data_IF_603960861102
#
_entry.id   IF_603960861102
#
_cell.length_a   1.000
_cell.length_b   1.000
_cell.length_c   1.000
_cell.angle_alpha   90.00
_cell.angle_beta   90.00
_cell.angle_gamma   90.00
#
_symmetry.space_group_name_H-M   'P 1'
#
loop_
_entity.id
_entity.type
_entity.pdbx_description
1 polymer ?
#
# COMPACT_ATOMS: atom_id res chain seq x y z
N UNK A 1 28.38 -3.28 8.24
CA UNK A 1 28.68 -1.92 7.77
C UNK A 1 28.17 -0.77 9.04
N UNK A 2 26.77 -1.01 9.04
CA UNK A 2 25.86 -0.32 10.02
C UNK A 2 26.75 -0.25 11.50
N UNK A 3 27.31 -1.77 11.93
CA UNK A 3 27.66 -1.85 13.08
C UNK A 3 29.12 -1.79 13.34
N UNK A 4 29.62 -1.42 12.24
CA UNK A 4 31.02 -1.20 12.60
C UNK A 4 30.90 0.38 12.58
N UNK A 5 30.31 1.29 11.79
CA UNK A 5 29.90 2.44 12.39
C UNK A 5 29.81 3.02 13.57
N UNK A 6 28.65 2.16 14.09
CA UNK A 6 28.28 2.67 15.26
C UNK A 6 29.44 2.23 16.59
N UNK A 7 29.70 1.22 16.31
CA UNK A 7 31.35 1.01 16.99
C UNK A 7 32.59 1.43 17.57
N UNK A 8 32.87 2.31 15.80
CA UNK A 8 33.84 3.58 16.23
C UNK A 8 33.31 4.61 17.05
N UNK A 9 31.81 4.93 16.73
CA UNK A 9 31.42 5.91 17.23
C UNK A 9 31.55 5.88 19.06
N UNK A 10 30.59 4.98 19.54
CA UNK A 10 30.24 4.42 20.64
C UNK A 10 31.78 4.41 21.75
N UNK A 11 33.23 3.76 20.62
CA UNK A 11 34.69 3.72 21.41
C UNK A 11 35.56 4.89 21.65
N UNK A 12 35.44 5.69 20.41
CA UNK A 12 35.26 7.28 20.90
C UNK A 12 34.54 7.79 22.01
N UNK A 13 33.54 7.77 22.72
CA UNK A 13 32.83 8.51 23.30
C UNK A 13 33.04 8.43 24.72
N UNK A 14 33.83 6.82 25.16
CA UNK A 14 33.99 6.30 26.52
C UNK A 14 35.27 7.30 27.19
N UNK A 15 36.10 7.67 26.33
CA UNK A 15 37.36 8.30 26.54
C UNK A 15 37.50 10.07 27.37
N UNK A 16 36.72 10.71 26.84
CA UNK A 16 36.16 11.99 26.93
C UNK A 16 35.09 12.48 27.76
N UNK A 17 35.22 12.82 29.16
CA UNK A 17 34.45 13.65 29.68
C UNK A 17 32.91 13.28 30.21
N UNK A 18 32.66 12.81 31.38
CA UNK A 18 31.90 11.66 31.53
C UNK A 18 30.41 11.85 32.08
N UNK A 19 29.75 13.05 32.05
CA UNK A 19 28.89 13.49 31.88
C UNK A 19 28.26 13.46 30.44
N UNK A 20 28.62 14.29 29.58
CA UNK A 20 27.96 14.14 27.97
C UNK A 20 28.32 13.41 26.92
N UNK A 21 29.34 12.76 27.60
CA UNK A 21 29.17 11.41 26.81
C UNK A 21 28.60 9.95 26.88
N UNK A 22 28.22 10.18 28.17
CA UNK A 22 27.33 9.19 28.87
C UNK A 22 26.11 9.29 28.24
N UNK A 23 25.48 10.51 28.28
CA UNK A 23 24.19 10.94 27.66
C UNK A 23 24.09 10.61 25.89
N UNK A 24 25.15 10.91 25.20
CA UNK A 24 24.90 10.41 23.40
C UNK A 24 25.01 8.89 23.51
N UNK A 25 25.74 8.54 24.10
CA UNK A 25 26.06 7.42 24.10
C UNK A 25 24.75 5.94 24.39
N UNK A 26 23.85 6.36 26.03
CA UNK A 26 23.09 6.45 25.85
C UNK A 26 21.64 5.88 24.89
N UNK A 27 21.44 7.75 24.48
CA UNK A 27 21.01 7.91 23.60
C UNK A 27 20.96 6.84 22.37
N UNK A 28 22.55 6.72 21.74
CA UNK A 28 22.33 5.76 20.55
C UNK A 28 22.04 4.61 20.47
N UNK A 29 22.67 4.09 21.74
CA UNK A 29 22.40 2.61 22.52
C UNK A 29 20.80 2.14 22.58
N UNK A 30 20.05 3.29 22.88
CA UNK A 30 18.29 3.16 23.26
C UNK A 30 17.86 3.29 21.72
N UNK A 31 18.54 4.12 20.83
CA UNK A 31 17.64 3.95 19.56
C UNK A 31 17.95 2.63 18.93
N UNK A 32 19.46 2.07 18.75
CA UNK A 32 19.16 0.72 18.22
C UNK A 32 18.62 0.24 18.83
N UNK A 33 18.61 -0.29 19.90
CA UNK A 33 17.52 -1.40 20.71
C UNK A 33 16.19 -0.95 19.86
N UNK A 34 15.79 0.22 19.82
CA UNK A 34 14.39 0.22 19.39
C UNK A 34 14.37 0.23 18.05
N UNK A 35 15.66 0.10 16.94
CA UNK A 35 15.73 -0.18 15.98
C UNK A 35 15.71 -2.06 15.13
N UNK A 36 15.82 -2.60 16.71
CA UNK A 36 15.99 -3.52 17.01
C UNK A 36 14.31 -4.88 16.63
N UNK A 37 13.47 -3.45 16.99
CA UNK A 37 12.30 -4.24 17.15
C UNK A 37 10.81 -3.45 16.96
N UNK A 38 11.65 -2.66 16.10
CA UNK A 38 10.20 -1.78 15.03
C UNK A 38 11.63 -1.40 14.01
N UNK A 39 11.19 -0.53 12.78
CA UNK A 39 11.65 0.10 11.68
C UNK A 39 11.35 1.47 11.86
N UNK A 40 12.32 2.11 12.50
CA UNK A 40 12.21 3.60 12.82
C UNK A 40 12.84 4.40 11.34
N UNK A 41 13.73 3.56 10.94
CA UNK A 41 14.28 4.50 9.41
C UNK A 41 13.75 4.79 8.98
N UNK A 42 12.32 4.19 8.53
CA UNK A 42 11.60 4.29 7.36
C UNK A 42 10.58 5.35 7.89
N UNK A 43 10.76 6.27 9.05
CA UNK A 43 10.13 7.15 9.95
C UNK A 43 11.41 8.32 9.52
N UNK A 44 10.77 9.22 8.73
CA UNK A 44 11.82 10.43 8.43
C UNK A 44 12.40 11.67 9.78
N UNK A 45 11.27 11.56 10.61
CA UNK A 45 11.80 11.97 11.66
C UNK A 45 12.75 11.63 12.89
N UNK A 46 12.31 10.06 12.72
CA UNK A 46 13.25 9.46 13.35
C UNK A 46 15.03 8.94 12.48
N UNK A 47 14.89 9.24 10.93
CA UNK A 47 15.96 9.20 10.32
C UNK A 47 16.89 10.37 10.56
N UNK A 48 16.33 11.41 10.48
CA UNK A 48 17.09 12.84 10.52
C UNK A 48 17.61 12.80 12.12
N UNK A 49 16.91 12.41 13.13
CA UNK A 49 17.21 12.01 14.35
C UNK A 49 18.30 11.05 14.78
N UNK A 50 18.59 10.31 14.22
CA UNK A 50 19.50 9.12 13.89
C UNK A 50 20.83 9.46 13.31
N UNK A 51 20.43 10.63 12.17
CA UNK A 51 21.83 11.20 11.85
C UNK A 51 22.25 12.24 12.66
N UNK A 52 21.29 13.31 13.33
CA UNK A 52 22.16 14.36 14.57
C UNK A 52 22.47 13.39 15.16
N UNK A 53 22.09 12.51 15.99
CA UNK A 53 23.04 11.97 17.35
C UNK A 53 24.27 11.43 16.90
N UNK A 54 24.01 10.73 15.80
CA UNK A 54 25.79 10.37 14.79
C UNK A 54 26.57 11.42 14.75
N UNK A 55 25.96 12.96 14.11
CA UNK A 55 26.51 13.87 14.17
C UNK A 55 27.68 14.32 15.44
N UNK A 56 26.49 14.70 16.08
CA UNK A 56 26.68 14.96 17.57
C UNK A 56 27.86 14.14 18.43
N UNK A 57 27.88 12.47 18.17
CA UNK A 57 28.94 11.58 18.86
C UNK A 57 30.04 11.70 18.21
N UNK A 58 30.57 12.12 16.30
CA UNK A 58 31.40 12.22 15.95
C UNK A 58 32.40 13.21 16.45
N UNK A 59 31.07 14.34 16.88
CA UNK A 59 31.95 16.14 17.65
C UNK A 59 32.69 16.08 18.55
N UNK A 60 31.68 15.29 19.46
CA UNK A 60 32.34 15.04 21.13
C UNK A 60 33.68 13.97 20.88
N UNK A 61 33.59 12.57 19.77
CA UNK A 61 34.81 12.07 19.76
C UNK A 61 36.10 12.25 19.12
N UNK A 62 35.70 13.11 18.04
CA UNK A 62 37.14 13.26 17.56
C UNK A 62 38.41 14.02 18.05
N UNK A 63 39.12 13.45 18.21
CA UNK A 63 40.65 13.73 17.71
C UNK A 63 40.82 14.32 16.32
N UNK A 64 40.76 15.63 16.63
CA UNK A 64 40.37 16.34 14.96
C UNK A 64 41.12 15.84 13.51
N UNK A 65 40.46 14.89 12.88
CA UNK A 65 41.18 14.40 11.65
C UNK A 65 41.11 16.09 10.97
N UNK A 66 42.03 16.63 10.85
CA UNK A 66 41.97 17.87 10.05
C UNK A 66 41.53 17.60 9.00
N UNK A 67 40.37 17.26 8.11
CA UNK A 67 39.27 17.26 7.04
C UNK A 67 40.02 18.71 6.54
N UNK A 68 40.31 18.86 5.51
CA UNK A 68 40.65 20.28 4.58
C UNK A 68 39.35 20.74 4.36
N UNK A 69 39.32 22.13 4.94
CA UNK A 69 38.10 22.92 5.08
C UNK A 69 37.13 22.73 3.11
N UNK A 70 37.80 22.49 2.44
CA UNK A 70 37.25 22.58 1.10
C UNK A 70 36.27 21.00 1.04
N UNK A 71 37.32 20.01 1.53
CA UNK A 71 36.51 18.45 1.65
C UNK A 71 35.44 18.34 2.39
N UNK A 72 35.20 18.89 3.89
CA UNK A 72 34.12 18.82 4.69
C UNK A 72 32.83 19.72 3.32
N UNK A 73 33.34 20.92 2.74
CA UNK A 73 32.16 21.74 2.16
C UNK A 73 32.10 20.69 0.88
N UNK A 74 32.38 19.84 0.19
CA UNK A 74 32.07 19.14 -0.84
C UNK A 74 31.17 18.09 -0.48
N UNK A 75 31.38 17.49 0.85
CA UNK A 75 30.70 16.03 1.63
C UNK A 75 29.33 16.62 1.77
N UNK A 76 29.02 18.14 1.84
CA UNK A 76 27.26 18.41 2.13
C UNK A 76 26.92 18.58 1.00
N UNK A 77 27.43 19.29 -0.13
CA UNK A 77 27.17 19.06 -1.48
C UNK A 77 25.71 17.87 -1.95
N UNK A 78 26.61 16.61 -1.67
CA UNK A 78 25.27 15.83 -1.71
C UNK A 78 24.36 15.27 -1.04
N UNK A 79 24.72 15.58 0.20
CA UNK A 79 23.62 15.72 1.26
C UNK A 79 22.69 17.02 1.04
N UNK A 80 22.82 17.96 0.47
CA UNK A 80 21.66 19.09 0.32
C UNK A 80 21.07 18.56 -1.37
N UNK A 81 21.46 18.05 -2.20
CA UNK A 81 21.21 17.54 -2.78
C UNK A 81 19.84 16.66 -2.83
N UNK A 82 20.60 15.71 -2.22
CA UNK A 82 20.00 14.53 -1.87
C UNK A 82 18.28 14.71 -0.95
N UNK A 83 18.73 15.87 0.08
CA UNK A 83 17.29 16.43 1.35
C UNK A 83 16.38 17.34 -0.36
N UNK A 84 17.02 18.16 -1.42
CA UNK A 84 16.20 18.61 -2.08
C UNK A 84 15.39 17.88 -2.85
N UNK A 85 16.00 16.77 -3.02
CA UNK A 85 14.91 15.47 -4.12
C UNK A 85 14.31 15.03 -3.50
N UNK A 86 14.44 14.68 -2.14
CA UNK A 86 13.45 14.10 -0.97
C UNK A 86 12.33 15.09 -1.10
N UNK A 87 12.90 16.29 -0.75
CA UNK A 87 11.56 17.47 -0.39
C UNK A 87 10.95 17.49 -1.59
N UNK A 88 11.43 17.67 -2.99
CA UNK A 88 10.44 17.79 -4.30
C UNK A 88 9.63 16.57 -4.34
N UNK A 89 10.04 15.58 -4.30
CA UNK A 89 9.41 14.37 -3.88
C UNK A 89 8.16 14.26 -3.12
N UNK A 90 8.56 14.77 -1.89
CA UNK A 90 7.45 15.10 -0.94
C UNK A 90 6.16 15.82 -1.03
N UNK A 91 7.15 16.90 -1.89
CA UNK A 91 5.65 17.97 -2.60
C UNK A 91 5.21 17.12 -3.36
N UNK A 92 5.55 16.31 -4.53
CA UNK A 92 4.84 15.84 -5.12
C UNK A 92 3.83 14.80 -4.99
N UNK A 93 4.17 13.87 -4.39
CA UNK A 93 3.41 13.39 -3.46
C UNK A 93 1.83 13.56 -2.63
N UNK A 94 2.44 14.80 -1.97
CA UNK A 94 1.03 15.72 -1.50
C UNK A 94 0.49 16.35 -2.14
N UNK A 95 0.41 17.00 -2.81
CA UNK A 95 -0.13 17.39 -4.46
C UNK A 95 -0.70 16.10 -5.09
N UNK A 96 -0.32 14.50 -5.25
CA UNK A 96 -0.75 14.09 -5.43
C UNK A 96 -2.26 13.48 -4.68
N UNK A 97 -2.03 13.28 -3.84
CA UNK A 97 -2.64 13.05 -2.44
C UNK A 97 -4.22 13.87 -2.55
N UNK A 98 -3.58 15.47 -2.93
CA UNK A 98 -5.31 16.20 -2.82
C UNK A 98 -5.78 16.25 -4.33
N UNK A 99 -4.83 15.90 -5.16
CA UNK A 99 -5.60 15.61 -6.31
C UNK A 99 -6.38 14.15 -6.51
N UNK A 100 -5.52 13.05 -5.69
CA UNK A 100 -6.99 11.85 -5.58
C UNK A 100 -7.95 11.98 -4.33
N UNK A 101 -7.75 12.55 -3.88
CA UNK A 101 -9.41 13.33 -2.95
C UNK A 101 -10.35 14.17 -3.65
N UNK A 102 -9.56 14.91 -4.67
CA UNK A 102 -10.82 15.54 -5.64
C UNK A 102 -11.83 14.51 -6.68
N UNK A 103 -10.42 13.91 -7.19
CA UNK A 103 -10.50 12.77 -8.29
C UNK A 103 -12.02 11.49 -7.43
N UNK A 104 -11.58 11.18 -6.42
CA UNK A 104 -12.51 10.71 -5.31
C UNK A 104 -14.02 11.43 -5.59
N UNK A 105 -14.27 12.49 -4.77
CA UNK A 105 -15.56 12.94 -5.13
C UNK A 105 -16.12 12.51 -6.47
N UNK A 106 -15.74 12.99 -7.40
CA UNK A 106 -16.34 12.72 -8.83
C UNK A 106 -16.90 11.41 -9.27
N UNK A 107 -15.50 10.53 -7.92
CA UNK A 107 -16.16 9.40 -8.78
C UNK A 107 -17.28 8.84 -7.86
N UNK A 108 -17.47 9.23 -6.73
CA UNK A 108 -18.49 9.24 -5.40
C UNK A 108 -19.80 9.54 -6.32
N UNK A 109 -19.35 10.90 -7.10
CA UNK A 109 -20.97 11.41 -7.79
C UNK A 109 -21.58 10.40 -8.79
N UNK A 110 -20.65 9.79 -9.45
CA UNK A 110 -20.96 8.65 -10.51
C UNK A 110 -20.38 9.73 -11.79
N UNK A 111 -19.22 10.55 -11.80
CA UNK A 111 -18.93 11.09 -13.06
C UNK A 111 -17.53 10.57 -12.98
N UNK A 112 -17.91 9.20 -13.82
CA UNK A 112 -16.38 8.13 -14.02
C UNK A 112 -15.99 9.11 -14.65
N UNK A 113 -16.23 9.62 -16.13
CA UNK A 113 -14.79 10.92 -17.07
C UNK A 113 -14.32 11.36 -16.25
N UNK A 114 -15.01 12.39 -15.70
CA UNK A 114 -13.93 13.37 -14.97
C UNK A 114 -13.15 12.94 -14.00
N UNK A 115 -13.66 11.58 -13.43
CA UNK A 115 -12.71 10.85 -12.08
C UNK A 115 -11.62 10.55 -12.91
N UNK A 116 -11.53 9.74 -13.80
CA UNK A 116 -10.80 9.24 -15.11
C UNK A 116 -9.61 9.91 -15.54
N UNK A 117 -10.18 10.96 -16.40
CA UNK A 117 -9.04 12.39 -16.30
C UNK A 117 -8.61 12.85 -15.31
N UNK A 118 -8.49 12.66 -14.11
CA UNK A 118 -8.24 13.02 -12.66
C UNK A 118 -6.80 12.14 -12.46
N UNK A 119 -7.49 10.70 -12.09
CA UNK A 119 -6.44 9.34 -11.98
C UNK A 119 -5.60 9.43 -12.64
N UNK A 120 -5.72 9.49 -14.42
CA UNK A 120 -4.66 8.88 -14.84
C UNK A 120 -3.37 9.58 -14.63
N UNK A 121 -2.94 11.16 -14.59
CA UNK A 121 -1.94 11.86 -14.38
C UNK A 121 -1.37 11.24 -12.74
N UNK A 122 -2.35 10.75 -12.13
CA UNK A 122 -1.79 10.42 -10.86
C UNK A 122 -0.99 9.18 -10.76
N UNK A 123 -1.31 8.73 -11.62
CA UNK A 123 -0.65 6.55 -11.82
C UNK A 123 1.03 6.55 -11.34
N UNK A 124 1.28 7.59 -12.03
CA UNK A 124 3.29 7.94 -12.00
C UNK A 124 3.42 8.06 -10.53
N UNK A 125 2.81 8.66 -9.55
CA UNK A 125 2.97 8.89 -8.17
C UNK A 125 2.21 8.11 -7.60
N UNK A 126 1.30 7.32 -7.59
CA UNK A 126 0.12 6.61 -6.86
C UNK A 126 0.34 5.27 -6.67
N UNK A 127 1.08 5.44 -7.84
CA UNK A 127 0.98 2.91 -8.54
C UNK A 127 1.38 2.39 -7.37
N UNK A 128 1.91 2.57 -6.44
CA UNK A 128 2.71 2.07 -4.93
C UNK A 128 1.68 1.75 -4.32
N UNK A 129 0.40 2.31 -4.46
CA UNK A 129 -0.83 2.54 -3.57
C UNK A 129 -1.60 1.64 -3.90
N UNK A 130 -2.20 0.42 -3.02
CA UNK A 130 -3.26 -0.59 -3.14
C UNK A 130 -5.04 0.02 -3.10
N UNK A 131 -4.89 0.65 -2.51
CA UNK A 131 -6.30 1.61 -2.37
C UNK A 131 -6.30 2.36 -3.88
N UNK A 132 -5.33 3.76 -4.23
CA UNK A 132 -5.15 4.03 -5.65
C UNK A 132 -5.77 3.30 -6.28
N UNK A 133 -4.89 2.20 -6.54
CA UNK A 133 -5.32 1.60 -8.17
C UNK A 133 -6.18 0.71 -8.17
N UNK A 134 -6.48 0.56 -7.39
CA UNK A 134 -8.18 -0.59 -6.66
C UNK A 134 -9.39 0.46 -7.38
N UNK A 135 -8.96 1.91 -7.12
CA UNK A 135 -9.99 2.30 -7.17
C UNK A 135 -10.18 2.94 -9.10
N UNK A 136 -8.69 3.41 -8.92
CA UNK A 136 -8.36 3.40 -10.75
C UNK A 136 -8.93 2.53 -11.59
N UNK A 137 -8.47 1.16 -11.56
CA UNK A 137 -9.07 0.35 -11.90
C UNK A 137 -10.79 0.20 -11.97
N UNK A 138 -11.22 0.46 -10.61
CA UNK A 138 -12.82 0.53 -10.83
C UNK A 138 -13.73 1.49 -11.44
N UNK A 139 -12.59 2.76 -11.50
CA UNK A 139 -12.72 3.74 -12.66
C UNK A 139 -12.82 3.52 -13.77
N UNK A 140 -12.06 2.66 -14.27
CA UNK A 140 -12.00 2.28 -15.84
C UNK A 140 -13.13 1.30 -15.80
N UNK A 141 -13.23 0.23 -15.19
CA UNK A 141 -14.37 -0.38 -14.83
C UNK A 141 -15.29 0.34 -15.38
N UNK A 142 -16.41 1.50 -14.48
CA UNK A 142 -17.53 2.23 -14.50
C UNK A 142 -17.45 3.13 -16.12
N UNK A 143 -16.17 3.02 -16.71
CA UNK A 143 -15.95 3.37 -17.71
C UNK A 143 -16.43 2.66 -19.29
N UNK A 144 -16.64 1.55 -19.08
CA UNK A 144 -16.26 0.29 -19.64
C UNK A 144 -15.36 -0.18 -20.65
N UNK A 145 -13.92 0.65 -19.99
CA UNK A 145 -12.62 0.03 -20.16
C UNK A 145 -12.16 -1.06 -19.41
N UNK A 146 -12.67 -2.19 -19.81
CA UNK A 146 -12.52 -3.45 -19.68
C UNK A 146 -11.26 -3.80 -19.49
N UNK A 147 -10.46 -3.46 -20.60
CA UNK A 147 -9.21 -4.41 -20.91
C UNK A 147 -8.00 -3.60 -20.31
N UNK A 148 -8.15 -2.29 -20.10
CA UNK A 148 -7.34 -1.16 -19.00
C UNK A 148 -7.68 -1.97 -18.00
N UNK A 149 -8.99 -1.95 -17.37
CA UNK A 149 -9.43 -2.58 -15.70
C UNK A 149 -8.75 -3.89 -15.34
N UNK A 150 -8.47 -4.48 -16.38
CA UNK A 150 -7.90 -6.28 -16.21
C UNK A 150 -6.49 -5.82 -16.25
N UNK A 151 -5.60 -4.70 -16.49
CA UNK A 151 -4.38 -4.82 -16.29
C UNK A 151 -4.30 -4.12 -15.01
N UNK A 152 -4.53 -2.88 -14.48
CA UNK A 152 -5.20 -2.20 -13.70
C UNK A 152 -4.83 -3.27 -12.24
N UNK A 153 -6.30 -3.62 -12.29
CA UNK A 153 -6.37 -5.18 -11.48
C UNK A 153 -5.97 -5.80 -10.43
N UNK A 154 -5.21 -6.44 -11.85
CA UNK A 154 -3.73 -7.60 -11.63
C UNK A 154 -2.93 -6.82 -10.66
N UNK A 155 -2.36 -5.33 -11.29
CA UNK A 155 -1.18 -4.66 -10.54
C UNK A 155 -2.03 -4.55 -9.30
N UNK A 156 -3.23 -4.52 -8.74
CA UNK A 156 -4.03 -3.90 -7.60
C UNK A 156 -3.94 -5.70 -6.58
N UNK A 157 -4.00 -6.92 -7.56
CA UNK A 157 -3.18 -8.23 -6.54
C UNK A 157 -2.27 -8.69 -6.25
N UNK A 158 -1.55 -7.89 -7.11
CA UNK A 158 -0.12 -7.70 -6.63
C UNK A 158 0.41 -6.81 -5.32
N UNK A 159 0.21 -5.97 -5.35
CA UNK A 159 0.19 -4.73 -4.39
C UNK A 159 -0.59 -5.44 -2.95
N UNK A 160 -1.68 -6.02 -3.01
CA UNK A 160 -2.48 -6.42 -1.84
C UNK A 160 -3.42 -8.06 -1.70
N UNK A 161 -3.34 -8.51 -1.04
CA UNK A 161 -3.98 -10.01 -1.04
C UNK A 161 -5.53 -9.95 -0.55
N UNK A 162 -5.85 -8.42 -0.93
CA UNK A 162 -7.75 -7.89 -1.00
C UNK A 162 -8.33 -8.98 -1.86
N UNK A 163 -9.71 -9.65 -0.97
CA UNK A 163 -10.62 -10.58 -2.10
C UNK A 163 -11.42 -9.87 -2.94
N UNK A 164 -11.97 -8.63 -2.83
CA UNK A 164 -12.32 -7.39 -2.94
C UNK A 164 -11.61 -7.12 -4.57
N UNK A 165 -10.78 -7.17 -4.37
CA UNK A 165 -9.63 -7.05 -6.35
C UNK A 165 -9.97 -7.93 -6.63
N UNK A 166 -9.79 -9.47 -6.27
CA UNK A 166 -10.11 -10.90 -7.42
C UNK A 166 -11.46 -10.81 -7.47
N UNK A 167 -12.67 -10.21 -6.65
CA UNK A 167 -14.06 -9.82 -7.20
C UNK A 167 -13.92 -8.98 -8.23
N UNK A 168 -13.57 -8.09 -8.08
CA UNK A 168 -13.84 -6.81 -9.55
C UNK A 168 -12.87 -7.08 -9.98
N UNK A 169 -11.96 -7.73 -10.23
CA UNK A 169 -11.18 -8.81 -11.12
C UNK A 169 -12.45 -9.80 -12.03
N UNK A 170 -13.18 -10.37 -11.12
CA UNK A 170 -14.02 -11.01 -12.04
C UNK A 170 -15.16 -11.00 -12.85
N UNK A 171 -15.71 -9.95 -12.38
CA UNK A 171 -16.85 -8.94 -12.67
C UNK A 171 -16.74 -8.37 -13.79
N UNK A 172 -14.82 -8.39 -13.85
CA UNK A 172 -14.44 -7.66 -14.88
C UNK A 172 -14.19 -8.74 -16.09
N UNK A 173 -13.58 -9.23 -15.97
CA UNK A 173 -13.89 -10.45 -16.45
C UNK A 173 -15.40 -11.53 -17.63
N UNK A 174 -16.41 -11.18 -16.91
CA UNK A 174 -17.40 -11.29 -16.88
C UNK A 174 -18.07 -10.52 -17.86
N UNK A 175 -17.90 -8.91 -17.57
CA UNK A 175 -18.19 -7.60 -18.96
C UNK A 175 -17.57 -8.68 -20.37
N UNK A 176 -16.40 -8.83 -20.05
CA UNK A 176 -15.26 -9.24 -21.03
C UNK A 176 -15.86 -10.35 -21.73
N UNK A 177 -16.80 -11.24 -21.28
CA UNK A 177 -17.71 -12.82 -21.42
C UNK A 177 -16.01 -13.81 -21.26
N UNK A 178 -14.78 -13.36 -20.81
CA UNK A 178 -14.19 -14.80 -20.54
C UNK A 178 -14.11 -15.38 -19.42
N UNK A 179 -15.56 -15.86 -19.23
CA UNK A 179 -16.20 -16.88 -18.09
C UNK A 179 -15.25 -17.62 -17.26
N UNK A 180 -14.25 -17.99 -17.93
CA UNK A 180 -13.11 -19.01 -17.14
C UNK A 180 -12.19 -18.53 -16.10
N UNK A 181 -12.03 -17.19 -16.68
CA UNK A 181 -11.00 -16.04 -15.68
C UNK A 181 -11.93 -15.47 -14.65
N UNK A 182 -13.19 -15.21 -15.05
CA UNK A 182 -13.89 -14.49 -13.73
C UNK A 182 -14.29 -15.67 -13.16
N UNK A 183 -14.52 -17.36 -12.96
CA UNK A 183 -14.40 -18.21 -12.31
C UNK A 183 -13.74 -18.39 -11.31
N UNK A 184 -12.35 -18.46 -12.22
CA UNK A 184 -10.80 -18.63 -10.95
C UNK A 184 -11.05 -17.25 -10.23
N UNK A 185 -11.41 -15.63 -10.26
CA UNK A 185 -11.19 -14.58 -10.11
C UNK A 185 -12.33 -14.93 -8.82
N UNK A 186 -13.35 -15.33 -9.11
CA UNK A 186 -14.27 -15.43 -7.86
C UNK A 186 -13.81 -16.38 -7.14
N UNK A 187 -13.37 -17.88 -7.47
CA UNK A 187 -13.04 -18.90 -6.47
C UNK A 187 -12.14 -18.13 -5.65
N UNK A 188 -10.68 -17.78 -6.04
CA UNK A 188 -9.66 -17.09 -5.02
C UNK A 188 -10.07 -16.30 -4.33
N UNK A 189 -10.90 -15.49 -4.70
CA UNK A 189 -11.84 -14.63 -3.85
C UNK A 189 -12.37 -15.55 -2.25
N UNK A 190 -13.37 -16.70 -2.86
CA UNK A 190 -13.99 -17.01 -1.76
C UNK A 190 -12.92 -18.04 -0.95
N UNK A 191 -11.46 -18.39 -1.88
CA UNK A 191 -10.53 -18.90 -0.91
C UNK A 191 -9.75 -18.06 0.47
N UNK A 192 -10.12 -16.68 -0.38
CA UNK A 192 -9.34 -16.28 0.48
C UNK A 192 -9.76 -15.54 2.15
N UNK A 193 -11.41 -15.54 1.78
CA UNK A 193 -12.00 -15.36 3.57
C UNK A 193 -13.31 -16.66 3.01
N UNK A 194 -13.13 -17.51 3.68
CA UNK A 194 -13.91 -18.75 3.46
C UNK A 194 -15.66 -18.11 4.15
N UNK A 195 -15.40 -17.61 4.72
CA UNK A 195 -16.63 -17.79 5.30
C UNK A 195 -17.40 -16.12 4.64
N UNK A 196 -17.16 -15.19 3.65
CA UNK A 196 -17.75 -14.85 3.01
C UNK A 196 -18.61 -15.09 1.81
N UNK A 197 -19.90 -14.36 2.28
CA UNK A 197 -21.15 -14.98 1.04
C UNK A 197 -21.17 -14.35 -0.33
N UNK A 198 -20.36 -13.03 -0.74
CA UNK A 198 -20.15 -12.16 -1.76
C UNK A 198 -19.70 -13.01 -2.89
N UNK A 199 -18.54 -13.56 -2.86
CA UNK A 199 -17.98 -14.56 -3.79
C UNK A 199 -18.77 -15.41 -4.51
N UNK A 200 -19.13 -16.16 -2.99
CA UNK A 200 -19.94 -17.66 -3.51
C UNK A 200 -21.72 -16.85 -4.58
N UNK A 201 -22.20 -15.81 -4.02
CA UNK A 201 -23.40 -15.26 -4.53
C UNK A 201 -22.90 -14.84 -6.18
N UNK A 202 -21.51 -14.35 -6.19
CA UNK A 202 -21.05 -13.67 -7.67
C UNK A 202 -20.52 -15.21 -8.66
N UNK A 203 -20.22 -15.99 -8.19
CA UNK A 203 -20.06 -17.54 -8.49
C UNK A 203 -21.35 -17.90 -8.97
N UNK A 204 -22.61 -18.27 -8.32
CA UNK A 204 -23.75 -18.29 -8.40
C UNK A 204 -24.30 -17.56 -9.80
N UNK A 205 -24.45 -16.35 -10.11
CA UNK A 205 -24.49 -15.27 -10.76
C UNK A 205 -23.67 -15.20 -12.08
N UNK A 206 -22.69 -15.79 -11.95
CA UNK A 206 -21.75 -16.33 -13.19
C UNK A 206 -22.27 -17.24 -14.19
N UNK A 207 -22.51 -18.60 -13.24
CA UNK A 207 -23.18 -19.62 -13.99
C UNK A 207 -24.63 -19.87 -13.91
N UNK A 208 -25.54 -19.14 -13.58
CA UNK A 208 -26.46 -18.58 -14.44
C UNK A 208 -26.75 -18.00 -15.56
N UNK A 209 -25.51 -16.90 -15.93
CA UNK A 209 -25.41 -16.33 -16.72
C UNK A 209 -24.37 -17.09 -17.89
N UNK A 210 -24.12 -18.40 -17.30
CA UNK A 210 -23.34 -19.42 -18.45
C UNK A 210 -24.43 -20.38 -19.05
N UNK A 211 -25.26 -20.60 -18.49
CA UNK A 211 -26.40 -21.46 -18.58
C UNK A 211 -26.31 -22.70 -18.07
N UNK A 212 -25.58 -22.56 -16.83
CA UNK A 212 -25.12 -24.16 -15.67
C UNK A 212 -25.51 -23.93 -14.59
N UNK A 213 -27.24 -24.07 -14.50
CA UNK A 213 -28.48 -24.10 -13.63
C UNK A 213 -28.27 -25.12 -12.67
N UNK A 214 -27.06 -26.35 -12.85
CA UNK A 214 -27.05 -26.94 -11.73
C UNK A 214 -25.40 -26.47 -10.71
N UNK A 215 -24.71 -25.98 -11.26
CA UNK A 215 -23.73 -25.33 -11.02
C UNK A 215 -24.23 -23.77 -10.36
N UNK A 216 -25.10 -23.10 -10.33
CA UNK A 216 -25.51 -22.01 -10.02
C UNK A 216 -26.60 -22.11 -9.04
N UNK A 217 -27.24 -23.67 -8.54
CA UNK A 217 -27.94 -23.65 -7.85
C UNK A 217 -26.92 -24.15 -6.28
N UNK A 218 -26.03 -24.95 -7.19
CA UNK A 218 -25.31 -25.13 -5.87
C UNK A 218 -24.72 -24.56 -5.45
N UNK A 219 -24.14 -23.60 -5.84
CA UNK A 219 -23.43 -22.16 -4.96
C UNK A 219 -24.43 -21.25 -4.61
N UNK A 220 -25.97 -21.14 -4.80
CA UNK A 220 -27.06 -20.62 -4.26
C UNK A 220 -27.10 -21.20 -2.96
N UNK A 221 -27.30 -22.77 -3.00
CA UNK A 221 -27.56 -23.28 -1.83
C UNK A 221 -26.17 -22.81 -0.91
N UNK A 222 -25.12 -22.93 -1.41
CA UNK A 222 -24.08 -22.43 -0.53
C UNK A 222 -24.02 -21.46 0.12
N UNK A 223 -24.73 -20.06 -0.53
CA UNK A 223 -25.37 -18.91 -0.19
C UNK A 223 -26.36 -18.91 1.16
N UNK A 224 -27.03 -19.20 0.89
CA UNK A 224 -28.57 -20.18 1.88
C UNK A 224 -28.11 -20.07 2.78
N UNK A 225 -27.18 -21.68 2.99
CA UNK A 225 -26.65 -22.25 4.04
C UNK A 225 -25.57 -21.28 5.19
N UNK A 226 -25.09 -20.62 4.41
CA UNK A 226 -23.64 -20.16 5.36
C UNK A 226 -23.76 -18.99 5.86
N UNK A 227 -23.94 -19.09 7.41
CA UNK A 227 -24.32 -18.40 8.34
C UNK A 227 -23.25 -16.99 8.44
N UNK A 228 -23.47 -15.49 8.08
CA UNK A 228 -23.15 -14.36 7.97
C UNK A 228 -22.21 -14.08 8.85
N UNK A 229 -20.72 -13.72 9.09
CA UNK A 229 -20.04 -13.38 10.36
C UNK A 229 -20.40 -12.39 10.84
N UNK A 230 -21.49 -11.17 10.37
CA UNK A 230 -21.99 -10.14 10.07
C UNK A 230 -23.21 -9.96 9.52
N UNK A 231 -24.30 -9.93 9.78
CA UNK A 231 -25.56 -9.60 9.76
C UNK A 231 -25.71 -8.25 8.63
N UNK A 232 -25.80 -8.01 7.41
CA UNK A 232 -26.49 -6.72 6.90
C UNK A 232 -27.28 -6.73 5.66
N UNK A 233 -27.81 -6.16 5.06
CA UNK A 233 -29.36 -5.73 4.77
C UNK A 233 -28.94 -6.46 3.34
N UNK A 234 -27.79 -6.02 2.68
CA UNK A 234 -27.20 -6.35 1.56
C UNK A 234 -26.84 -8.04 1.51
N UNK A 235 -26.67 -8.91 2.62
CA UNK A 235 -26.49 -10.08 2.79
C UNK A 235 -28.03 -10.82 2.58
N UNK A 236 -29.23 -10.33 3.36
CA UNK A 236 -30.30 -10.60 3.32
C UNK A 236 -31.12 -10.46 2.05
N UNK A 237 -30.76 -9.63 1.27
CA UNK A 237 -30.81 -9.51 -0.55
C UNK A 237 -30.69 -10.49 -0.65
N UNK A 238 -29.07 -10.72 -1.28
CA UNK A 238 -28.19 -12.07 -1.85
C UNK A 238 -28.58 -13.20 -1.41
N UNK A 239 -29.10 -13.55 -0.33
CA UNK A 239 -29.82 -14.46 -0.09
C UNK A 239 -31.11 -14.80 -0.30
N UNK A 240 -32.07 -14.10 -0.45
CA UNK A 240 -33.59 -13.40 -1.07
C UNK A 240 -33.47 -13.89 -2.51
N UNK A 241 -32.36 -13.66 -3.36
CA UNK A 241 -32.11 -13.10 -4.76
C UNK A 241 -31.92 -15.22 -5.11
N UNK A 242 -31.15 -15.59 -3.99
CA UNK A 242 -30.62 -17.43 -4.36
C UNK A 242 -31.90 -17.97 -4.37
N UNK A 243 -32.62 -17.57 -3.26
CA UNK A 243 -33.93 -18.53 -3.23
C UNK A 243 -34.48 -18.71 -4.18
N UNK A 244 -34.77 -17.86 -5.06
CA UNK A 244 -35.37 -17.85 -6.60
C UNK A 244 -34.62 -18.83 -7.85
N UNK A 245 -33.55 -18.68 -7.72
CA UNK A 245 -32.67 -19.47 -8.24
C UNK A 245 -32.70 -21.23 -8.57
#
# INVERSE_FOLDING_TARGET
LFLSITGIASGGLFKRNTQQTGGVSGALSAFLVFACFSYPLHMLPMAMLFVLLLAWSVNVGAKGVRIRRWAGQILWLPVMVLGLVAAWRLTEKETAYKTWKTARAYFRQGDYQEALNRYTPLFSALSDRPAFVFEFGECQFQNAQYGNATAIFLWAAELSADPMVYNKLGKNYQALKQYDRAEKAYVQAAHMIPHRIYPLYLLALLYREMGDMEKARDMARQVIDQEPKVWSPAVEEMKTEMKQL
#
